data_IF_612517992433
#
_entry.id   IF_612517992433
#
_cell.length_a   1.000
_cell.length_b   1.000
_cell.length_c   1.000
_cell.angle_alpha   90.00
_cell.angle_beta   90.00
_cell.angle_gamma   90.00
#
_symmetry.space_group_name_H-M   'P 1'
#
loop_
_entity.id
_entity.type
_entity.pdbx_description
1 polymer ?
#
# COMPACT_ATOMS: atom_id res chain seq x y z
N UNK A 1 9.85 49.06 29.67
CA UNK A 1 8.65 48.45 30.04
C UNK A 1 8.10 48.77 28.30
N UNK A 2 7.95 47.38 28.09
CA UNK A 2 7.31 47.53 26.91
C UNK A 2 5.36 47.41 26.94
N UNK A 3 4.84 48.43 26.48
CA UNK A 3 3.10 48.69 26.61
C UNK A 3 2.52 47.61 26.35
N UNK A 4 1.30 47.73 27.07
CA UNK A 4 0.10 46.32 26.65
C UNK A 4 0.08 46.31 24.98
N UNK A 5 0.21 47.58 24.73
CA UNK A 5 -0.34 47.43 23.28
C UNK A 5 1.08 46.65 22.38
N UNK A 6 2.15 46.96 22.90
CA UNK A 6 3.55 46.65 22.11
C UNK A 6 3.72 44.88 22.89
N UNK A 7 3.19 44.37 23.66
CA UNK A 7 2.90 43.28 24.37
C UNK A 7 1.83 42.72 23.48
N UNK A 8 0.79 43.08 23.05
CA UNK A 8 -0.50 42.38 22.29
C UNK A 8 0.40 42.12 20.77
N UNK A 9 0.93 43.18 20.45
CA UNK A 9 1.04 42.92 18.80
C UNK A 9 2.59 41.92 18.95
N UNK A 10 3.39 41.42 19.74
CA UNK A 10 4.00 41.00 19.49
C UNK A 10 3.63 39.01 19.96
N UNK A 11 2.51 39.39 20.97
CA UNK A 11 1.80 37.95 20.49
C UNK A 11 0.84 37.57 19.54
N UNK A 12 0.30 38.68 19.33
CA UNK A 12 -0.26 38.61 17.21
C UNK A 12 0.26 37.83 16.38
N UNK A 13 1.76 38.75 16.11
CA UNK A 13 2.26 38.30 15.38
C UNK A 13 3.25 36.61 15.85
N UNK A 14 3.51 36.91 16.80
CA UNK A 14 3.89 34.94 17.11
C UNK A 14 2.37 33.96 16.70
N UNK A 15 1.80 34.54 17.37
CA UNK A 15 0.39 33.53 16.77
C UNK A 15 0.42 33.29 15.47
N UNK A 16 0.35 34.09 14.55
CA UNK A 16 0.31 34.09 13.35
C UNK A 16 1.40 33.76 12.73
N UNK A 17 2.84 33.61 12.70
CA UNK A 17 4.00 32.73 12.09
C UNK A 17 3.42 31.22 12.76
N UNK A 18 2.96 31.03 14.08
CA UNK A 18 3.02 29.83 14.50
C UNK A 18 1.89 28.51 13.81
N UNK A 19 0.64 29.80 13.69
CA UNK A 19 -0.43 29.05 12.81
C UNK A 19 0.10 28.63 11.28
N UNK A 20 0.75 29.54 10.79
CA UNK A 20 1.51 29.12 9.65
C UNK A 20 2.54 28.15 9.30
N UNK A 21 3.09 27.87 10.56
CA UNK A 21 4.15 26.56 10.38
C UNK A 21 3.38 25.44 10.66
N UNK A 22 2.47 25.17 11.42
CA UNK A 22 1.10 23.97 12.30
C UNK A 22 0.37 23.84 10.72
N UNK A 23 0.25 25.01 9.87
CA UNK A 23 -0.90 24.73 8.72
C UNK A 23 0.13 24.09 7.16
N UNK A 24 1.54 24.59 7.50
CA UNK A 24 2.24 24.27 6.10
C UNK A 24 2.88 22.79 6.75
N UNK A 25 3.02 22.36 7.95
CA UNK A 25 3.31 21.15 8.37
C UNK A 25 2.21 19.98 8.27
N UNK A 26 0.92 20.49 8.17
CA UNK A 26 -0.23 19.46 8.12
C UNK A 26 -0.81 19.63 6.69
N UNK A 27 -0.12 20.36 5.61
CA UNK A 27 -0.27 20.44 4.30
C UNK A 27 0.97 19.52 3.34
N UNK A 28 2.13 19.53 4.59
CA UNK A 28 3.03 18.50 3.91
C UNK A 28 2.89 16.81 4.22
N UNK A 29 2.02 16.77 5.66
CA UNK A 29 1.78 15.34 5.88
C UNK A 29 0.16 14.86 5.30
N UNK A 30 -0.65 15.94 4.74
CA UNK A 30 -1.42 15.13 4.13
C UNK A 30 -0.90 15.22 3.00
N UNK A 31 -0.16 15.82 1.68
CA UNK A 31 0.40 15.58 0.59
C UNK A 31 1.11 14.19 0.85
N UNK A 32 2.19 13.94 1.82
CA UNK A 32 2.88 12.62 1.96
C UNK A 32 1.47 11.65 2.01
N UNK A 33 0.93 11.78 2.95
CA UNK A 33 -0.31 10.71 3.01
C UNK A 33 -1.29 10.41 1.45
N UNK A 34 -1.53 11.42 0.35
CA UNK A 34 -2.38 11.11 -0.41
C UNK A 34 -1.14 10.57 -1.52
N UNK A 35 0.24 10.70 -1.70
CA UNK A 35 0.82 9.84 -2.71
C UNK A 35 1.36 8.82 -1.82
N UNK A 36 1.49 8.26 -0.71
CA UNK A 36 1.46 6.88 0.04
C UNK A 36 -0.04 6.10 -0.44
N UNK A 37 -0.83 6.70 -0.03
CA UNK A 37 -2.49 6.43 -0.54
C UNK A 37 -2.45 5.63 -1.66
N UNK A 38 -1.68 6.74 -2.91
CA UNK A 38 -1.55 6.36 -4.79
C UNK A 38 -0.78 5.15 -5.15
N UNK A 39 0.59 5.25 -4.09
CA UNK A 39 1.49 3.95 -3.84
C UNK A 39 1.03 3.17 -3.30
N UNK A 40 0.71 2.85 -2.50
CA UNK A 40 -0.29 1.44 -2.03
C UNK A 40 -1.48 0.90 -2.45
N UNK A 41 -2.05 2.01 -3.31
CA UNK A 41 -3.43 1.46 -4.51
C UNK A 41 -2.69 1.09 -5.42
N UNK A 42 -1.80 1.56 -5.98
CA UNK A 42 -0.76 0.95 -7.43
C UNK A 42 -0.60 -0.73 -6.98
N UNK A 43 0.40 -0.56 -6.01
CA UNK A 43 1.18 -1.99 -5.84
C UNK A 43 -0.11 -3.37 -5.01
N UNK A 44 -1.09 -2.54 -4.78
CA UNK A 44 -2.43 -3.62 -4.40
C UNK A 44 -3.03 -3.93 -5.58
N UNK A 45 -3.08 -2.93 -6.70
CA UNK A 45 -3.27 -3.13 -7.99
C UNK A 45 -2.61 -4.49 -8.97
N UNK A 46 -1.35 -4.31 -9.07
CA UNK A 46 -0.46 -5.36 -9.17
C UNK A 46 -0.08 -6.22 -8.79
N UNK A 47 -0.19 -6.66 -7.29
CA UNK A 47 -0.42 -7.64 -6.28
C UNK A 47 -1.56 -8.74 -7.05
N UNK A 48 -2.51 -7.72 -7.52
CA UNK A 48 -3.66 -8.11 -7.79
C UNK A 48 -3.78 -9.03 -9.30
N UNK A 49 -3.61 -8.26 -9.90
CA UNK A 49 -2.89 -8.73 -11.20
C UNK A 49 -2.16 -9.54 -10.85
N UNK A 50 -0.99 -9.84 -10.84
CA UNK A 50 -0.15 -11.23 -10.48
C UNK A 50 -0.54 -12.27 -10.11
N UNK A 51 -1.78 -12.08 -9.26
CA UNK A 51 -2.72 -13.36 -8.33
C UNK A 51 -3.52 -13.77 -9.81
N UNK A 52 -4.14 -12.99 -10.45
CA UNK A 52 -4.83 -13.06 -11.76
C UNK A 52 -4.83 -13.79 -12.51
N UNK A 53 -3.05 -13.09 -13.28
CA UNK A 53 -2.14 -13.88 -14.31
C UNK A 53 -1.24 -15.03 -14.17
N UNK A 54 -1.19 -15.62 -12.38
CA UNK A 54 -0.94 -16.92 -12.24
C UNK A 54 -2.35 -17.89 -12.08
N UNK A 55 -3.18 -17.42 -12.09
CA UNK A 55 -4.58 -18.36 -11.75
C UNK A 55 -4.87 -18.79 -13.23
N UNK A 56 -4.65 -17.49 -14.08
CA UNK A 56 -5.00 -17.66 -15.97
C UNK A 56 -4.28 -18.92 -15.82
N UNK A 57 -2.31 -18.87 -15.58
CA UNK A 57 -1.76 -19.81 -16.17
C UNK A 57 -2.14 -20.63 -15.45
N UNK A 58 -1.90 -21.49 -14.20
CA UNK A 58 -2.00 -22.08 -13.64
C UNK A 58 -3.06 -23.02 -13.49
N UNK A 59 -4.29 -22.37 -13.50
CA UNK A 59 -5.50 -22.94 -13.20
C UNK A 59 -6.67 -23.16 -14.44
N UNK A 60 -6.38 -22.04 -15.33
CA UNK A 60 -7.47 -22.21 -16.07
C UNK A 60 -6.04 -22.96 -17.81
N UNK A 61 -4.94 -22.70 -17.75
CA UNK A 61 -4.45 -23.11 -18.57
C UNK A 61 -4.03 -24.32 -18.58
N UNK A 62 -3.70 -24.57 -17.13
CA UNK A 62 -3.04 -25.92 -16.80
C UNK A 62 -1.82 -26.11 -16.91
N UNK A 63 -0.74 -25.08 -17.03
CA UNK A 63 0.23 -25.08 -16.81
C UNK A 63 1.25 -25.38 -15.57
N UNK A 64 1.98 -26.00 -15.36
CA UNK A 64 2.99 -27.02 -13.89
C UNK A 64 3.10 -25.75 -12.96
N UNK A 65 2.95 -25.74 -11.77
CA UNK A 65 3.43 -24.70 -10.78
C UNK A 65 4.94 -25.31 -9.88
N UNK A 66 5.21 -24.58 -10.42
CA UNK A 66 6.50 -25.01 -9.55
C UNK A 66 6.57 -24.35 -7.86
N UNK A 67 7.61 -25.23 -7.40
CA UNK A 67 7.51 -24.96 -5.64
C UNK A 67 7.52 -23.40 -5.56
N UNK A 68 8.83 -23.12 -6.48
CA UNK A 68 9.23 -21.94 -5.83
C UNK A 68 8.26 -20.76 -6.25
N UNK A 69 8.09 -20.93 -7.46
CA UNK A 69 6.77 -20.01 -7.79
C UNK A 69 5.28 -20.04 -6.68
N UNK A 70 5.38 -20.83 -6.51
CA UNK A 70 4.02 -21.37 -4.89
C UNK A 70 4.05 -20.33 -4.51
N UNK A 71 5.32 -20.48 -3.66
CA UNK A 71 5.93 -20.14 -2.30
C UNK A 71 5.97 -18.49 -2.93
N UNK A 72 6.20 -17.95 -4.05
CA UNK A 72 6.26 -16.29 -4.14
C UNK A 72 5.02 -16.00 -4.19
N UNK A 73 4.08 -16.71 -4.84
CA UNK A 73 2.98 -16.06 -4.96
C UNK A 73 1.79 -16.09 -3.22
N UNK A 74 2.40 -16.97 -2.82
CA UNK A 74 2.00 -16.71 -1.00
C UNK A 74 2.25 -15.64 -0.60
N UNK A 75 3.82 -15.51 -0.66
CA UNK A 75 4.19 -13.65 -0.04
C UNK A 75 3.65 -12.61 -0.69
N UNK A 76 3.44 -12.71 -2.06
CA UNK A 76 2.66 -11.78 -2.63
C UNK A 76 1.01 -11.37 -2.34
N UNK A 77 0.70 -12.78 -2.04
CA UNK A 77 -0.88 -12.57 -1.60
C UNK A 77 -0.71 -11.88 -0.09
N UNK A 78 -0.07 -12.58 0.98
CA UNK A 78 -0.04 -11.99 2.33
C UNK A 78 0.38 -10.63 2.18
N UNK A 79 1.24 -10.01 1.51
CA UNK A 79 1.24 -8.76 1.63
C UNK A 79 0.12 -8.05 0.59
N UNK A 80 -0.24 -8.55 -0.53
CA UNK A 80 -1.47 -7.97 -0.83
C UNK A 80 -2.73 -7.57 0.30
N UNK A 81 -2.63 -8.82 1.19
CA UNK A 81 -3.93 -8.95 2.19
C UNK A 81 -3.96 -7.99 3.22
N UNK A 82 -2.44 -7.64 3.56
CA UNK A 82 -1.81 -6.62 4.66
C UNK A 82 -2.44 -5.26 4.40
N UNK A 83 -2.00 -4.97 2.88
CA UNK A 83 -2.54 -3.73 2.13
C UNK A 83 -4.04 -3.25 1.82
N UNK A 84 -4.83 -4.15 2.62
CA UNK A 84 -6.12 -4.29 2.60
C UNK A 84 -6.88 -4.59 1.15
N UNK A 85 -6.46 -5.61 0.75
CA UNK A 85 -6.70 -6.72 -0.99
C UNK A 85 -8.04 -6.71 -0.35
N UNK A 86 -9.07 -7.24 -1.89
CA UNK A 86 -10.44 -7.33 -1.59
C UNK A 86 -10.59 -8.99 -2.14
N UNK A 87 -11.54 -9.36 -1.84
CA UNK A 87 -12.50 -10.85 -1.46
C UNK A 87 -12.08 -11.56 -3.44
N UNK A 88 -11.60 -11.21 -3.97
CA UNK A 88 -12.16 -11.74 -5.72
C UNK A 88 -10.48 -12.32 -5.76
N UNK A 89 -9.53 -11.47 -5.37
CA UNK A 89 -7.93 -11.77 -5.28
C UNK A 89 -8.27 -13.17 -4.33
N UNK A 90 -8.75 -13.20 -3.20
CA UNK A 90 -8.94 -14.03 -2.27
C UNK A 90 -9.11 -15.70 -3.22
N UNK A 91 -10.29 -15.55 -3.72
CA UNK A 91 -10.97 -16.89 -4.55
C UNK A 91 -9.93 -17.30 -5.75
N UNK A 92 -9.22 -16.36 -6.59
CA UNK A 92 -7.85 -17.21 -7.15
C UNK A 92 -7.14 -17.75 -6.51
N UNK A 93 -6.47 -17.30 -5.36
CA UNK A 93 -5.56 -17.51 -4.32
C UNK A 93 -5.88 -19.18 -4.10
N UNK A 94 -7.30 -19.13 -3.41
CA UNK A 94 -7.67 -20.73 -2.84
C UNK A 94 -7.67 -21.21 -4.14
N UNK A 95 -8.25 -21.32 -5.73
CA UNK A 95 -7.75 -21.77 -6.52
C UNK A 95 -6.40 -22.57 -6.73
N UNK A 96 -5.27 -21.53 -6.60
CA UNK A 96 -4.28 -21.67 -6.80
C UNK A 96 -3.37 -22.64 -5.91
N UNK A 97 -4.27 -22.41 -4.93
CA UNK A 97 -3.22 -23.05 -3.34
C UNK A 97 -3.63 -24.97 -3.53
N UNK A 98 -5.27 -25.19 -4.38
CA UNK A 98 -5.57 -25.94 -4.59
C UNK A 98 -4.41 -27.27 -5.66
N UNK A 99 -3.52 -26.50 -5.96
CA UNK A 99 -2.41 -27.25 -6.84
C UNK A 99 -1.26 -27.92 -6.21
N UNK A 100 -1.04 -29.39 -7.18
CA UNK A 100 0.32 -29.83 -6.59
C UNK A 100 1.80 -28.97 -7.14
N UNK A 101 2.31 -27.86 -6.39
CA UNK A 101 3.56 -27.76 -6.86
C UNK A 101 4.49 -28.97 -7.23
N UNK A 102 5.56 -28.62 -8.59
CA UNK A 102 6.11 -29.60 -8.42
C UNK A 102 8.05 -29.00 -8.68
N UNK A 103 8.43 -29.68 -7.93
CA UNK A 103 10.50 -29.05 -7.57
C UNK A 103 10.88 -29.47 -8.94
N UNK A 104 11.34 -28.08 -9.75
CA UNK A 104 12.50 -28.15 -10.98
C UNK A 104 13.42 -29.00 -10.22
N UNK A 105 13.78 -30.16 -10.89
CA UNK A 105 14.85 -30.95 -10.62
C UNK A 105 15.90 -30.93 -12.50
N UNK A 106 17.06 -30.60 -12.02
CA UNK A 106 17.92 -30.28 -13.26
C UNK A 106 18.01 -31.44 -14.38
#
# INVERSE_FOLDING_TARGET
MISAAGQQLITSIVGIIASGVIGFLIAKVTHLSKFEKARVEIEKAMARQMIFDAYEDYVVKGKKLTIARYDELLRIFDAYTALGGNGTAKRYMEAIKALKPYLVVD
#
